data_IF_903275950344
#
_entry.id   IF_903275950344
#
_cell.length_a   1.000
_cell.length_b   1.000
_cell.length_c   1.000
_cell.angle_alpha   90.00
_cell.angle_beta   90.00
_cell.angle_gamma   90.00
#
_symmetry.space_group_name_H-M   'P 1'
#
loop_
_entity.id
_entity.type
_entity.pdbx_description
1 polymer ?
#
# COMPACT_ATOMS: atom_id res chain seq x y z
N UNK A 1 40.25 33.37 -1.02
CA UNK A 1 41.42 32.30 -1.54
C UNK A 1 41.66 31.91 -3.02
N UNK A 2 42.43 32.44 -3.93
CA UNK A 2 42.53 32.15 -5.30
C UNK A 2 43.58 31.43 -6.10
N UNK A 3 43.77 30.70 -6.62
CA UNK A 3 44.13 29.65 -6.85
C UNK A 3 44.25 29.82 -8.04
N UNK A 4 45.26 29.53 -9.35
CA UNK A 4 45.73 29.40 -10.68
C UNK A 4 45.95 27.95 -10.95
N UNK A 5 45.09 27.25 -11.80
CA UNK A 5 45.06 25.98 -12.16
C UNK A 5 44.67 26.05 -13.84
N UNK A 6 45.62 25.66 -14.16
CA UNK A 6 46.13 25.31 -16.09
C UNK A 6 45.52 27.17 -16.85
N UNK A 7 46.24 28.05 -16.43
CA UNK A 7 46.16 29.76 -16.31
C UNK A 7 44.92 30.10 -16.16
N UNK A 8 44.10 29.31 -15.91
CA UNK A 8 42.85 29.85 -15.00
C UNK A 8 42.55 30.55 -13.55
N UNK A 9 42.25 31.66 -13.36
CA UNK A 9 41.84 31.80 -11.62
C UNK A 9 40.87 31.24 -11.43
N UNK A 10 40.87 29.96 -10.43
CA UNK A 10 40.03 29.78 -9.63
C UNK A 10 39.74 30.01 -7.94
N UNK A 11 38.80 30.66 -8.05
CA UNK A 11 37.93 30.76 -6.67
C UNK A 11 36.87 29.78 -5.96
N UNK A 12 36.87 29.75 -4.08
CA UNK A 12 36.23 29.63 -3.60
C UNK A 12 34.96 29.27 -4.59
N UNK A 13 34.06 30.21 -5.66
CA UNK A 13 32.55 29.78 -6.06
C UNK A 13 32.68 28.37 -6.71
N UNK A 14 33.73 28.00 -7.40
CA UNK A 14 34.10 26.78 -8.16
C UNK A 14 34.44 25.00 -7.54
N UNK A 15 34.25 25.70 -6.43
CA UNK A 15 34.67 24.34 -5.16
C UNK A 15 33.38 23.98 -4.75
N UNK A 16 32.44 22.61 -4.68
CA UNK A 16 31.38 22.45 -4.38
C UNK A 16 31.27 22.91 -2.64
N UNK A 17 30.31 23.97 -2.02
CA UNK A 17 30.06 23.94 -0.51
C UNK A 17 30.05 22.48 -0.20
N UNK A 18 30.98 22.78 1.81
CA UNK A 18 31.82 21.56 2.24
C UNK A 18 31.23 21.94 2.96
N UNK A 19 30.83 21.04 4.05
CA UNK A 19 31.01 20.95 5.67
C UNK A 19 31.97 20.64 6.31
N UNK A 20 32.88 21.60 7.16
CA UNK A 20 33.99 21.28 7.77
C UNK A 20 33.56 20.24 8.59
N UNK A 21 32.75 20.51 9.74
CA UNK A 21 32.49 19.00 10.43
C UNK A 21 32.05 17.58 9.56
N UNK A 22 31.56 17.23 8.74
CA UNK A 22 31.28 16.20 8.00
C UNK A 22 32.32 15.79 7.00
N UNK A 23 33.53 17.07 7.11
CA UNK A 23 35.01 16.31 6.07
C UNK A 23 35.50 15.84 7.66
N UNK A 24 35.92 16.63 8.34
CA UNK A 24 36.64 15.68 9.51
C UNK A 24 36.04 14.44 10.08
N UNK A 25 34.95 14.34 10.32
CA UNK A 25 34.23 13.23 10.91
C UNK A 25 34.54 12.08 9.97
N UNK A 26 34.47 12.45 8.45
CA UNK A 26 34.01 10.77 7.46
C UNK A 26 35.76 10.94 6.91
N UNK A 27 36.52 11.77 6.78
CA UNK A 27 37.36 12.07 6.27
C UNK A 27 37.92 11.65 4.64
N UNK A 28 36.68 12.61 3.82
CA UNK A 28 36.17 12.29 2.00
C UNK A 28 35.99 13.52 2.12
N UNK A 29 35.84 14.05 0.60
CA UNK A 29 35.15 15.40 0.35
C UNK A 29 33.73 14.84 -0.12
N UNK A 30 32.87 15.32 0.57
CA UNK A 30 31.56 15.57 0.44
C UNK A 30 30.28 16.47 -0.14
N UNK A 31 29.50 15.87 -0.77
CA UNK A 31 28.95 16.84 -1.40
C UNK A 31 27.51 16.49 -0.57
N UNK A 32 26.56 18.01 -0.69
CA UNK A 32 25.74 17.79 0.64
C UNK A 32 24.29 18.61 -0.38
N UNK A 33 23.49 17.57 -0.52
CA UNK A 33 22.27 18.20 -1.42
C UNK A 33 20.48 18.44 -0.87
N UNK A 34 20.41 19.16 -0.51
CA UNK A 34 18.92 19.38 0.34
C UNK A 34 18.24 19.07 -1.01
N UNK A 35 17.91 17.85 -1.26
CA UNK A 35 16.70 17.39 -1.96
C UNK A 35 15.17 17.93 -1.37
N UNK A 36 14.47 18.97 -1.86
CA UNK A 36 13.04 19.70 -1.16
C UNK A 36 12.11 19.01 -1.75
N UNK A 37 12.44 18.05 -3.25
CA UNK A 37 10.99 18.17 -4.13
C UNK A 37 11.32 16.58 -4.21
N UNK A 38 10.14 15.94 -4.49
CA UNK A 38 9.33 14.58 -4.33
C UNK A 38 10.34 13.95 -5.58
N UNK A 39 10.73 14.92 -6.63
CA UNK A 39 11.51 13.97 -7.73
C UNK A 39 12.77 13.74 -8.05
N UNK A 40 13.38 14.40 -6.68
CA UNK A 40 14.82 14.26 -6.52
C UNK A 40 15.13 13.18 -5.52
N UNK A 41 13.85 13.15 -4.71
CA UNK A 41 13.97 11.88 -3.80
C UNK A 41 13.62 10.58 -5.07
N UNK A 42 13.04 10.26 -5.48
CA UNK A 42 12.33 9.78 -6.93
C UNK A 42 13.50 9.60 -7.30
N UNK A 43 14.37 9.60 -7.69
CA UNK A 43 15.45 9.94 -8.39
C UNK A 43 16.66 9.60 -7.98
N UNK A 44 16.88 10.34 -6.58
CA UNK A 44 17.44 9.69 -5.90
C UNK A 44 17.48 7.49 -5.45
N UNK A 45 15.96 7.58 -5.38
CA UNK A 45 15.73 5.92 -4.97
C UNK A 45 15.41 5.53 -6.44
N UNK A 46 15.99 6.05 -7.29
CA UNK A 46 15.83 5.53 -8.52
C UNK A 46 16.65 4.54 -8.85
N UNK A 47 17.82 5.28 -8.55
CA UNK A 47 19.39 4.78 -8.60
C UNK A 47 19.73 3.94 -7.63
N UNK A 48 19.37 3.95 -6.63
CA UNK A 48 19.80 2.94 -5.13
C UNK A 48 19.02 1.85 -5.37
N UNK A 49 17.96 1.58 -5.90
CA UNK A 49 16.94 0.63 -5.96
C UNK A 49 16.80 0.11 -7.36
N UNK A 50 17.61 0.88 -8.09
CA UNK A 50 17.69 0.21 -9.97
C UNK A 50 17.80 -1.27 -9.71
N UNK A 51 16.91 -2.19 -10.27
CA UNK A 51 17.40 -3.54 -10.17
C UNK A 51 18.42 -3.72 -11.01
N UNK A 52 18.98 -5.20 -11.01
CA UNK A 52 19.96 -5.90 -11.97
C UNK A 52 19.56 -5.71 -13.29
N UNK A 53 20.24 -5.55 -13.96
CA UNK A 53 19.93 -6.02 -15.68
C UNK A 53 20.35 -7.38 -15.81
N UNK A 54 19.24 -7.82 -16.41
CA UNK A 54 19.43 -9.81 -16.56
C UNK A 54 20.16 -9.74 -17.84
N UNK A 55 20.85 -10.63 -18.36
CA UNK A 55 21.24 -10.86 -19.26
C UNK A 55 20.88 -12.60 -19.65
N UNK A 56 20.97 -12.75 -20.20
CA UNK A 56 20.36 -14.31 -21.02
C UNK A 56 21.60 -14.53 -21.88
N UNK A 57 22.14 -15.24 -21.53
CA UNK A 57 23.36 -16.03 -22.77
C UNK A 57 23.24 -17.52 -22.74
N UNK A 58 23.35 -18.17 -24.31
CA UNK A 58 23.33 -19.31 -24.86
C UNK A 58 25.00 -19.91 -24.27
N UNK A 59 24.93 -20.73 -23.81
CA UNK A 59 25.90 -21.80 -23.59
C UNK A 59 26.05 -22.53 -24.60
N UNK A 60 26.77 -22.91 -26.28
CA UNK A 60 26.69 -23.72 -26.94
C UNK A 60 28.26 -24.91 -26.59
N UNK A 61 28.03 -25.71 -26.02
CA UNK A 61 28.92 -26.74 -25.70
C UNK A 61 29.54 -26.98 -27.19
N UNK A 62 30.98 -26.74 -27.05
CA UNK A 62 31.53 -27.51 -28.06
C UNK A 62 31.62 -28.79 -28.41
N UNK A 63 30.98 -28.97 -29.86
CA UNK A 63 30.73 -30.92 -30.27
C UNK A 63 29.80 -31.51 -29.82
N UNK A 64 29.25 -31.84 -31.01
CA UNK A 64 27.86 -33.09 -31.27
C UNK A 64 27.12 -33.05 -30.11
N UNK A 65 25.51 -32.76 -30.04
CA UNK A 65 24.25 -32.86 -29.24
C UNK A 65 23.32 -33.06 -30.42
N UNK A 66 22.57 -34.58 -30.51
CA UNK A 66 21.81 -34.04 -31.83
C UNK A 66 20.11 -34.03 -30.69
N UNK A 67 20.25 -33.88 -29.61
CA UNK A 67 19.13 -33.72 -29.11
C UNK A 67 19.41 -31.92 -28.71
N UNK A 68 18.64 -30.88 -28.74
CA UNK A 68 18.75 -29.70 -28.63
C UNK A 68 17.27 -29.33 -27.48
N UNK A 69 17.85 -29.29 -26.20
CA UNK A 69 17.07 -28.88 -24.81
C UNK A 69 17.10 -27.25 -24.88
N UNK A 70 16.30 -26.55 -25.56
CA UNK A 70 15.99 -25.10 -25.53
C UNK A 70 16.38 -24.80 -24.03
N UNK A 71 15.59 -25.08 -23.23
CA UNK A 71 15.25 -24.68 -21.67
C UNK A 71 16.58 -24.60 -20.83
N UNK A 72 17.48 -25.53 -21.63
CA UNK A 72 18.50 -25.97 -20.16
C UNK A 72 19.81 -24.95 -20.96
N UNK A 73 19.53 -24.45 -22.24
CA UNK A 73 20.61 -23.74 -22.75
C UNK A 73 20.75 -22.18 -22.61
N UNK A 74 19.80 -22.03 -22.26
CA UNK A 74 19.65 -20.27 -21.94
C UNK A 74 20.03 -20.21 -20.33
N UNK A 75 21.05 -19.35 -20.09
CA UNK A 75 21.92 -19.05 -18.62
C UNK A 75 21.29 -17.81 -18.64
N UNK A 76 20.42 -17.10 -17.17
CA UNK A 76 20.11 -15.90 -16.86
C UNK A 76 21.56 -15.70 -16.08
N UNK A 77 21.91 -14.53 -16.19
CA UNK A 77 22.88 -13.85 -15.30
C UNK A 77 23.05 -12.31 -15.23
N UNK A 78 22.61 -12.57 -13.80
CA UNK A 78 22.88 -10.94 -13.34
C UNK A 78 24.23 -10.33 -13.54
N UNK A 79 24.15 -8.85 -14.47
CA UNK A 79 24.99 -8.08 -14.18
C UNK A 79 25.29 -7.44 -13.03
N UNK A 80 26.77 -7.18 -12.63
CA UNK A 80 26.78 -6.46 -10.99
C UNK A 80 27.71 -5.78 -11.62
N UNK A 81 27.15 -4.25 -11.20
CA UNK A 81 28.41 -3.39 -12.08
C UNK A 81 29.70 -3.24 -10.54
N UNK A 82 30.90 -2.70 -11.41
CA UNK A 82 32.18 -2.80 -10.97
C UNK A 82 31.78 -2.72 -8.59
N UNK A 83 31.05 -1.23 -8.69
CA UNK A 83 31.05 -0.85 -7.45
C UNK A 83 30.12 -2.18 -6.43
N UNK A 84 29.50 -2.37 -6.62
CA UNK A 84 28.73 -3.54 -6.16
C UNK A 84 29.00 -5.08 -5.92
N UNK A 85 29.68 -5.15 -6.98
CA UNK A 85 31.12 -6.49 -6.97
C UNK A 85 32.11 -6.28 -5.80
N UNK A 86 32.53 -5.07 -5.57
CA UNK A 86 33.55 -4.55 -4.94
C UNK A 86 32.66 -4.32 -3.31
N UNK A 87 31.76 -4.06 -3.18
CA UNK A 87 30.43 -3.97 -1.75
C UNK A 87 30.45 -5.43 -1.90
N UNK A 88 30.07 -5.93 -2.33
CA UNK A 88 29.63 -8.00 -1.90
C UNK A 88 31.14 -8.70 -1.51
N UNK A 89 32.61 -8.18 -1.63
CA UNK A 89 33.96 -8.73 -1.81
C UNK A 89 34.09 -8.38 -0.64
N UNK A 90 33.89 -6.64 -0.34
CA UNK A 90 34.70 -6.42 1.00
C UNK A 90 33.23 -5.98 2.34
N UNK A 91 31.95 -6.65 1.21
CA UNK A 91 31.12 -6.64 2.89
C UNK A 91 31.20 -4.97 3.52
N UNK A 92 31.31 -3.78 3.04
CA UNK A 92 31.13 -2.61 4.06
C UNK A 92 29.72 -2.10 3.55
N UNK A 93 29.25 -1.06 4.61
CA UNK A 93 27.79 -0.65 4.52
C UNK A 93 28.20 0.42 3.72
N UNK A 94 27.07 0.38 2.33
CA UNK A 94 26.90 1.10 1.17
C UNK A 94 26.15 1.90 1.84
N UNK A 95 24.80 1.91 2.87
CA UNK A 95 23.81 2.59 2.96
C UNK A 95 23.38 2.41 4.37
N UNK A 96 23.17 3.50 5.41
CA UNK A 96 22.51 3.67 6.55
C UNK A 96 21.29 4.58 6.86
N UNK A 97 20.46 3.87 7.31
CA UNK A 97 19.06 4.81 7.25
C UNK A 97 18.93 4.88 8.70
N UNK A 98 19.06 6.16 9.37
CA UNK A 98 18.34 6.33 10.46
C UNK A 98 17.46 7.28 10.60
N UNK A 99 16.23 7.18 11.40
CA UNK A 99 15.66 5.70 11.70
C UNK A 99 15.57 4.19 11.41
N UNK A 100 15.62 3.50 11.37
CA UNK A 100 15.73 2.18 10.72
C UNK A 100 14.21 2.18 10.20
N UNK A 101 13.90 1.54 9.02
CA UNK A 101 12.28 0.88 9.52
C UNK A 101 12.01 -0.38 9.19
N UNK A 102 11.32 -0.65 10.12
CA UNK A 102 10.51 -1.84 10.05
C UNK A 102 9.47 -2.11 9.35
N UNK A 103 9.16 -3.30 8.35
CA UNK A 103 8.31 -3.31 7.60
C UNK A 103 7.50 -4.99 8.41
N UNK A 104 6.40 -4.39 8.29
CA UNK A 104 5.42 -4.92 9.09
C UNK A 104 4.27 -5.63 8.38
N UNK A 105 4.47 -7.04 8.81
CA UNK A 105 3.66 -7.84 7.76
C UNK A 105 1.93 -7.69 7.52
N UNK A 106 1.33 -7.85 6.90
CA UNK A 106 -0.42 -8.08 7.00
C UNK A 106 -0.90 -9.18 5.73
N UNK A 107 -1.80 -9.52 6.57
CA UNK A 107 -2.54 -10.81 6.14
C UNK A 107 -3.60 -10.64 6.91
N UNK A 108 -4.66 -11.70 6.28
CA UNK A 108 -6.08 -12.04 6.67
C UNK A 108 -5.72 -13.49 7.34
N UNK A 109 -6.74 -13.86 8.17
CA UNK A 109 -6.48 -15.00 9.37
C UNK A 109 -6.23 -16.29 8.33
N UNK A 110 -5.69 -16.83 8.44
CA UNK A 110 -5.07 -17.98 8.59
C UNK A 110 -4.37 -17.83 6.57
N UNK A 111 -3.92 -16.52 6.13
CA UNK A 111 -3.43 -16.26 4.90
C UNK A 111 -2.27 -15.60 4.43
N UNK A 112 -1.43 -16.15 5.62
CA UNK A 112 0.22 -15.61 6.21
C UNK A 112 1.27 -16.40 5.11
N UNK A 113 1.68 -16.18 4.52
CA UNK A 113 3.16 -16.95 3.96
C UNK A 113 3.77 -17.82 4.51
N UNK A 114 3.39 -19.15 4.42
CA UNK A 114 4.71 -20.08 5.35
C UNK A 114 6.10 -20.79 4.18
N UNK A 115 7.08 -20.63 4.71
CA UNK A 115 8.23 -20.96 4.24
C UNK A 115 8.29 -22.35 4.47
N UNK A 116 8.41 -23.29 3.43
CA UNK A 116 9.15 -24.68 3.66
C UNK A 116 9.88 -25.03 2.77
N UNK A 117 10.63 -26.18 2.82
CA UNK A 117 11.48 -26.93 1.80
C UNK A 117 10.65 -28.07 0.62
N UNK A 118 11.11 -28.13 -0.61
CA UNK A 118 10.43 -29.00 -1.45
C UNK A 118 10.14 -30.37 -0.48
N UNK A 119 10.73 -30.84 0.16
CA UNK A 119 11.09 -32.36 1.11
C UNK A 119 10.02 -32.72 2.11
N UNK A 120 9.47 -31.13 2.38
CA UNK A 120 8.65 -30.90 4.19
C UNK A 120 7.72 -31.86 3.53
N UNK A 121 7.27 -32.42 4.63
CA UNK A 121 5.87 -32.86 4.77
C UNK A 121 4.94 -31.82 4.85
N UNK A 122 3.70 -31.29 3.89
CA UNK A 122 2.72 -30.51 4.16
C UNK A 122 1.96 -30.57 5.18
N UNK A 123 1.49 -31.69 5.89
CA UNK A 123 0.55 -31.85 6.93
C UNK A 123 1.29 -31.50 8.22
N UNK A 124 3.09 -31.84 8.28
CA UNK A 124 3.51 -31.53 9.45
C UNK A 124 3.87 -29.84 9.43
N UNK A 125 4.13 -29.45 8.47
CA UNK A 125 4.56 -27.75 8.01
C UNK A 125 3.23 -26.98 8.75
N UNK A 126 2.19 -27.45 8.22
CA UNK A 126 0.19 -26.92 8.70
C UNK A 126 0.44 -27.43 10.37
N UNK A 127 0.45 -28.25 10.69
CA UNK A 127 0.25 -28.88 12.59
C UNK A 127 1.37 -28.12 13.36
N UNK A 128 2.41 -27.50 12.61
CA UNK A 128 3.62 -26.86 13.50
C UNK A 128 3.22 -25.68 13.59
N UNK A 129 3.38 -25.65 15.53
CA UNK A 129 2.44 -23.93 15.92
C UNK A 129 3.82 -22.99 15.24
N UNK A 130 5.03 -23.32 15.15
CA UNK A 130 5.71 -22.20 14.78
C UNK A 130 5.60 -21.96 13.48
N UNK A 131 4.68 -22.75 12.30
CA UNK A 131 4.87 -21.97 11.33
C UNK A 131 3.63 -21.24 11.33
N UNK A 132 2.56 -21.47 12.12
CA UNK A 132 1.42 -20.47 12.01
C UNK A 132 1.94 -19.28 12.78
N UNK A 133 2.80 -18.91 13.54
CA UNK A 133 3.33 -17.93 14.05
C UNK A 133 3.68 -16.77 12.90
N UNK A 134 3.30 -15.21 12.98
CA UNK A 134 3.42 -14.72 11.98
C UNK A 134 3.69 -13.49 13.30
N UNK A 135 4.26 -12.16 12.73
CA UNK A 135 4.51 -11.09 13.17
C UNK A 135 3.00 -10.51 13.74
N UNK A 136 1.89 -10.66 13.06
CA UNK A 136 0.79 -10.02 13.26
C UNK A 136 -0.04 -10.64 14.47
N UNK A 137 -0.13 -12.15 14.34
CA UNK A 137 -0.74 -13.29 15.11
C UNK A 137 -0.05 -13.00 16.09
N UNK A 138 1.62 -12.65 16.49
CA UNK A 138 2.06 -12.65 18.03
C UNK A 138 2.14 -11.34 18.16
N UNK A 139 1.55 -10.07 17.51
CA UNK A 139 1.24 -9.01 18.24
C UNK A 139 0.03 -9.15 18.36
N UNK A 140 -1.22 -9.77 18.36
CA UNK A 140 -2.39 -9.92 19.16
C UNK A 140 -1.81 -11.25 20.33
N UNK A 141 -0.73 -12.00 20.04
CA UNK A 141 -1.18 -13.04 21.87
C UNK A 141 0.11 -11.82 22.69
N UNK A 142 0.95 -11.29 22.14
CA UNK A 142 1.59 -10.05 23.00
C UNK A 142 0.64 -9.21 23.56
N UNK A 143 -0.48 -8.52 22.78
CA UNK A 143 -1.54 -7.99 23.85
C UNK A 143 -2.33 -8.67 24.24
N UNK A 144 -2.42 -9.54 24.66
CA UNK A 144 -3.11 -10.32 25.43
C UNK A 144 -2.50 -10.44 26.82
N UNK A 145 -1.12 -10.85 26.69
CA UNK A 145 -0.35 -10.65 27.51
C UNK A 145 0.36 -9.63 28.62
N UNK A 146 0.74 -8.63 28.00
CA UNK A 146 1.60 -7.50 28.25
C UNK A 146 0.10 -6.23 27.91
N UNK A 147 0.18 -5.45 29.08
CA UNK A 147 -0.61 -4.28 29.28
C UNK A 147 -0.53 -3.02 28.47
N UNK A 148 0.85 -2.93 28.79
CA UNK A 148 1.68 -1.88 28.09
C UNK A 148 1.50 -1.62 26.42
N UNK A 149 1.95 -3.50 25.74
CA UNK A 149 1.83 -3.42 24.28
C UNK A 149 0.21 -2.84 24.29
N UNK A 150 -0.75 -3.13 24.95
CA UNK A 150 -2.39 -2.96 24.44
C UNK A 150 -2.54 -1.49 24.35
N UNK A 151 -1.57 -0.44 25.23
CA UNK A 151 -2.03 0.98 24.28
C UNK A 151 -1.08 1.13 23.06
N UNK A 152 -0.11 0.59 22.27
CA UNK A 152 0.44 0.62 20.87
C UNK A 152 -0.85 0.49 19.82
N UNK A 153 -0.02 1.22 18.81
CA UNK A 153 -0.26 1.08 17.71
C UNK A 153 0.07 -0.15 16.97
N UNK A 154 -0.43 -1.25 15.40
CA UNK A 154 0.36 -1.99 15.13
C UNK A 154 1.53 -1.45 14.60
N UNK A 155 1.69 -0.17 13.72
CA UNK A 155 2.48 0.51 13.40
C UNK A 155 3.78 1.35 14.38
N UNK A 156 3.39 1.54 15.74
CA UNK A 156 3.92 2.36 16.33
C UNK A 156 5.03 0.29 17.48
N UNK A 157 4.32 -0.19 17.09
CA UNK A 157 4.92 -1.69 18.10
C UNK A 157 6.23 -1.64 17.98
N UNK A 158 6.68 -2.13 16.46
CA UNK A 158 8.01 -2.14 16.60
C UNK A 158 9.26 -0.66 17.12
N UNK A 159 8.52 0.39 17.79
CA UNK A 159 8.95 1.42 18.38
C UNK A 159 9.57 1.01 20.09
N UNK A 160 8.40 -0.04 20.52
CA UNK A 160 8.54 -0.38 22.09
C UNK A 160 9.18 -2.10 21.99
N UNK A 161 8.84 -3.21 20.74
CA UNK A 161 9.19 -3.93 20.70
C UNK A 161 10.39 -4.86 19.49
N UNK A 162 10.73 -5.74 19.61
CA UNK A 162 11.68 -6.18 18.67
C UNK A 162 10.85 -7.86 18.11
N UNK A 163 10.93 -7.65 17.25
CA UNK A 163 10.65 -9.08 16.56
C UNK A 163 11.95 -9.80 16.39
N UNK A 164 11.74 -11.62 17.01
CA UNK A 164 13.18 -11.89 17.02
C UNK A 164 12.47 -13.56 15.93
N UNK A 165 13.01 -13.39 14.43
CA UNK A 165 12.92 -14.19 13.56
C UNK A 165 12.87 -16.05 14.61
N UNK A 166 14.14 -16.32 14.71
CA UNK A 166 14.66 -17.72 15.43
C UNK A 166 13.33 -18.47 16.28
N UNK A 167 12.86 -17.88 17.31
CA UNK A 167 11.59 -18.33 18.65
C UNK A 167 10.61 -17.51 17.60
N UNK A 168 10.27 -16.69 16.70
CA UNK A 168 9.15 -16.09 16.60
C UNK A 168 8.43 -15.47 17.38
N UNK A 169 8.96 -14.37 17.98
CA UNK A 169 8.22 -13.68 19.30
C UNK A 169 8.58 -12.24 19.61
N UNK A 170 8.03 -11.31 19.81
CA UNK A 170 7.93 -10.01 20.36
C UNK A 170 8.59 -10.11 21.56
N UNK A 171 10.01 -9.14 21.90
CA UNK A 171 10.36 -9.09 23.39
C UNK A 171 10.87 -7.45 23.20
N UNK A 172 10.90 -7.12 24.46
CA UNK A 172 10.92 -5.75 25.09
C UNK A 172 11.99 -4.99 24.35
N UNK A 173 11.93 -3.87 23.65
CA UNK A 173 13.20 -2.74 22.84
C UNK A 173 14.00 -2.48 24.07
N UNK A 174 14.93 -2.74 23.94
CA UNK A 174 16.36 -2.23 24.77
C UNK A 174 17.00 -1.12 24.27
N UNK A 175 17.18 -0.43 23.47
CA UNK A 175 17.99 0.52 22.15
C UNK A 175 17.46 0.42 20.95
N UNK A 176 17.73 2.00 20.24
CA UNK A 176 17.35 2.24 19.04
C UNK A 176 15.87 2.73 18.60
N UNK A 177 15.94 3.55 18.01
CA UNK A 177 14.58 4.12 17.53
C UNK A 177 14.46 3.62 16.48
N UNK A 178 13.01 2.88 16.12
CA UNK A 178 12.79 2.03 14.98
C UNK A 178 11.36 2.85 14.61
N UNK A 179 10.91 3.27 13.12
CA UNK A 179 10.01 3.20 12.46
C UNK A 179 8.97 1.90 12.28
N UNK A 180 8.41 1.87 12.53
CA UNK A 180 7.33 0.41 12.24
C UNK A 180 6.39 1.03 10.81
N UNK A 181 6.47 0.40 9.61
CA UNK A 181 5.46 0.42 8.73
C UNK A 181 4.67 -0.82 8.01
N UNK A 182 3.56 -0.48 8.29
CA UNK A 182 2.82 -1.93 7.66
C UNK A 182 2.61 -1.73 6.15
N UNK A 183 3.02 -2.78 5.40
CA UNK A 183 2.98 -3.13 4.40
C UNK A 183 1.37 -2.66 3.33
N UNK A 184 1.77 -2.34 1.95
CA UNK A 184 1.29 -1.25 1.18
C UNK A 184 -0.38 -2.50 1.08
N UNK A 185 -1.07 -1.67 1.72
CA UNK A 185 -2.79 -2.47 0.78
C UNK A 185 -3.17 -1.42 -0.13
N UNK A 186 -3.53 -1.98 -1.24
CA UNK A 186 -4.20 -1.53 -2.40
C UNK A 186 -6.17 -1.48 -2.02
N UNK A 187 -6.70 -0.36 -2.26
CA UNK A 187 -8.09 -0.93 -2.26
C UNK A 187 -9.05 -1.60 -2.73
N UNK A 188 -8.05 -2.21 -4.19
CA UNK A 188 -8.37 -3.16 -4.54
C UNK A 188 -8.35 -4.60 -3.81
N UNK A 189 -7.47 -4.48 -3.20
CA UNK A 189 -7.12 -6.11 -1.75
C UNK A 189 -8.07 -6.09 -0.95
N UNK A 190 -9.55 -5.24 -0.89
CA UNK A 190 -10.73 -5.88 -0.47
C UNK A 190 -10.35 -5.48 1.18
N UNK A 191 -10.94 -6.71 1.72
CA UNK A 191 -10.65 -6.87 3.60
C UNK A 191 -9.59 -6.99 4.04
N UNK A 192 -8.01 -7.16 3.20
CA UNK A 192 -7.00 -6.76 3.64
C UNK A 192 -6.62 -4.94 3.77
N UNK A 193 -6.57 -4.67 3.15
CA UNK A 193 -7.10 -3.20 3.13
C UNK A 193 -8.04 -2.26 4.12
N UNK A 194 -9.48 -2.98 4.40
CA UNK A 194 -9.61 -2.46 5.25
C UNK A 194 -9.24 -2.89 6.89
N UNK A 195 -8.18 -4.09 6.92
CA UNK A 195 -7.61 -4.59 7.98
C UNK A 195 -6.11 -3.75 8.23
N UNK A 196 -6.12 -3.12 7.08
CA UNK A 196 -4.91 -2.40 7.23
C UNK A 196 -5.43 -0.52 8.12
N UNK A 197 -6.09 -0.45 7.18
CA UNK A 197 -6.60 0.70 7.71
C UNK A 197 -7.30 0.70 9.42
N UNK A 198 -8.07 -0.41 9.90
CA UNK A 198 -7.93 -0.95 11.42
C UNK A 198 -6.65 -0.76 11.77
N UNK A 199 -5.78 -1.68 11.49
CA UNK A 199 -4.32 -1.81 12.28
C UNK A 199 -3.53 -0.46 12.36
N UNK A 200 -4.26 0.82 11.50
CA UNK A 200 -3.94 2.05 11.61
C UNK A 200 -4.40 2.86 12.47
N UNK A 201 -5.63 2.68 13.65
CA UNK A 201 -6.20 3.21 14.61
C UNK A 201 -7.02 2.49 15.21
N UNK A 202 -7.07 1.28 15.56
CA UNK A 202 -6.47 0.70 16.81
C UNK A 202 -5.91 0.22 17.45
N UNK A 203 -5.68 0.65 18.56
CA UNK A 203 -5.09 0.19 20.00
C UNK A 203 -4.91 -1.11 20.72
N UNK A 204 -3.71 -1.87 20.99
CA UNK A 204 -4.13 -3.22 21.50
C UNK A 204 -4.98 -4.42 21.00
N UNK A 205 -5.28 -4.94 19.94
CA UNK A 205 -6.11 -5.53 19.28
C UNK A 205 -5.79 -6.95 19.98
N UNK A 206 -6.46 -7.66 20.32
CA UNK A 206 -6.66 -8.88 20.64
C UNK A 206 -6.62 -9.89 20.27
N UNK A 207 -6.94 -9.98 19.20
CA UNK A 207 -7.49 -11.12 17.87
C UNK A 207 -8.36 -10.48 17.01
N UNK A 208 -8.10 -11.11 15.66
CA UNK A 208 -8.59 -10.85 14.55
C UNK A 208 -10.31 -10.58 14.51
N UNK A 209 -10.80 -10.94 15.42
CA UNK A 209 -12.12 -10.50 15.52
C UNK A 209 -12.35 -9.99 16.68
N UNK A 210 -11.45 -9.29 17.35
CA UNK A 210 -11.86 -8.32 18.66
C UNK A 210 -11.55 -6.85 17.27
N UNK A 211 -10.57 -7.19 16.44
CA UNK A 211 -10.41 -5.97 15.54
C UNK A 211 -11.85 -5.63 14.46
N UNK A 212 -12.48 -7.07 14.94
CA UNK A 212 -13.91 -6.63 14.07
C UNK A 212 -15.11 -6.32 14.65
N UNK A 213 -14.31 -6.12 16.49
CA UNK A 213 -15.68 -5.46 17.30
C UNK A 213 -15.73 -4.34 18.18
N UNK A 214 -16.85 -3.59 17.62
CA UNK A 214 -16.92 -1.81 18.06
C UNK A 214 -18.37 -1.73 18.81
N UNK A 215 -17.57 -2.34 20.34
CA UNK A 215 -18.23 -2.13 21.73
C UNK A 215 -18.56 -3.44 21.96
N UNK A 216 -20.05 -3.71 21.87
CA UNK A 216 -20.47 -5.20 21.96
C UNK A 216 -21.45 -5.83 20.46
N UNK A 217 -20.88 -5.10 19.26
CA UNK A 217 -21.50 -5.95 18.20
C UNK A 217 -20.32 -6.25 17.45
N UNK A 218 -19.96 -7.52 17.58
CA UNK A 218 -18.78 -8.04 16.28
C UNK A 218 -18.95 -7.51 15.00
N UNK A 219 -18.16 -6.86 13.95
CA UNK A 219 -18.77 -6.83 12.77
C UNK A 219 -18.37 -8.28 11.58
N UNK A 220 -19.22 -8.71 10.92
CA UNK A 220 -18.88 -9.85 9.85
C UNK A 220 -17.51 -9.89 8.84
N UNK A 221 -17.42 -8.38 8.62
CA UNK A 221 -16.07 -7.60 7.61
C UNK A 221 -15.43 -6.81 8.13
N UNK A 222 -14.36 -6.77 7.66
CA UNK A 222 -13.36 -5.72 8.26
C UNK A 222 -13.57 -4.70 7.51
N UNK A 223 -14.25 -4.60 6.46
CA UNK A 223 -14.96 -3.49 6.06
C UNK A 223 -16.05 -2.65 6.89
N UNK A 224 -16.71 -3.29 7.22
CA UNK A 224 -18.33 -3.02 8.19
C UNK A 224 -17.92 -2.69 9.64
N UNK A 225 -16.69 -3.45 10.12
CA UNK A 225 -16.08 -3.07 11.76
C UNK A 225 -15.19 -1.29 11.01
N UNK A 226 -14.92 -1.12 9.76
CA UNK A 226 -14.01 0.03 9.65
C UNK A 226 -14.92 1.10 9.61
N UNK A 227 -16.35 1.03 9.27
CA UNK A 227 -17.29 1.27 8.58
C UNK A 227 -17.96 1.91 10.17
N UNK A 228 -18.15 1.57 11.43
CA UNK A 228 -18.78 1.59 12.79
C UNK A 228 -17.80 2.22 13.19
N UNK A 229 -16.42 2.20 13.26
CA UNK A 229 -14.99 3.36 13.63
C UNK A 229 -15.63 4.75 12.95
N UNK A 230 -16.18 4.93 11.88
CA UNK A 230 -16.29 5.58 11.33
C UNK A 230 -14.52 5.92 10.42
N UNK A 231 -14.34 5.16 10.03
CA UNK A 231 -12.68 5.35 9.18
C UNK A 231 -12.89 5.74 8.50
N UNK A 232 -14.09 5.01 7.64
CA UNK A 232 -14.34 5.42 5.93
C UNK A 232 -15.14 6.41 5.64
N UNK A 233 -14.45 7.24 4.76
CA UNK A 233 -15.47 8.56 4.42
C UNK A 233 -16.97 8.14 4.38
N UNK A 234 -17.90 8.42 5.53
CA UNK A 234 -19.02 8.66 4.60
C UNK A 234 -19.17 9.03 3.94
N UNK A 235 -20.46 8.11 2.95
CA UNK A 235 -20.18 8.97 1.81
C UNK A 235 -21.45 10.48 2.11
N UNK A 236 -21.53 10.83 3.20
CA UNK A 236 -22.08 12.21 3.46
C UNK A 236 -22.07 13.72 2.82
N UNK A 237 -20.53 13.42 2.50
CA UNK A 237 -20.04 14.91 1.58
C UNK A 237 -20.69 14.54 0.20
N UNK A 238 -21.16 13.45 -0.55
CA UNK A 238 -21.44 12.81 -1.55
C UNK A 238 -22.87 13.06 -1.36
N UNK A 239 -23.57 12.55 -0.88
CA UNK A 239 -24.73 12.69 -0.34
C UNK A 239 -25.27 14.20 0.16
N UNK A 240 -24.60 15.16 0.95
CA UNK A 240 -25.04 16.03 0.71
C UNK A 240 -24.74 17.23 -0.80
N UNK A 241 -23.93 16.43 -1.16
CA UNK A 241 -23.82 17.19 -2.67
C UNK A 241 -24.59 16.56 -3.72
N UNK A 242 -25.37 15.27 -3.73
CA UNK A 242 -26.35 15.14 -4.22
C UNK A 242 -27.58 16.07 -3.71
N UNK A 243 -27.71 15.91 -2.56
CA UNK A 243 -28.99 16.53 -2.05
C UNK A 243 -28.72 18.35 -2.28
N UNK A 244 -27.88 19.02 -2.18
CA UNK A 244 -27.59 20.06 -3.02
C UNK A 244 -28.00 20.49 -4.56
N UNK A 245 -27.68 19.33 -4.92
CA UNK A 245 -27.89 19.08 -6.56
C UNK A 245 -29.48 18.90 -6.86
N UNK A 246 -29.73 17.89 -6.02
CA UNK A 246 -31.50 17.79 -6.14
C UNK A 246 -32.37 18.57 -5.99
N UNK A 247 -32.00 19.95 -5.40
CA UNK A 247 -32.69 21.28 -5.47
C UNK A 247 -32.78 22.15 -6.91
N UNK A 248 -32.32 21.69 -7.71
CA UNK A 248 -31.57 22.33 -8.29
C UNK A 248 -31.39 21.94 -10.33
N UNK A 249 -31.15 20.98 -9.62
CA UNK A 249 -30.32 19.96 -11.41
C UNK A 249 -32.14 19.58 -11.78
N UNK A 250 -31.98 19.23 -12.81
CA UNK A 250 -32.81 18.19 -13.72
C UNK A 250 -32.64 17.09 -13.50
N UNK A 251 -33.57 16.23 -14.01
CA UNK A 251 -33.24 14.05 -13.51
C UNK A 251 -32.15 14.03 -14.12
N UNK A 252 -32.21 14.34 -15.39
CA UNK A 252 -30.87 13.62 -16.40
C UNK A 252 -29.51 14.31 -15.93
N UNK A 253 -29.57 15.75 -15.82
CA UNK A 253 -28.13 15.82 -15.32
C UNK A 253 -27.85 15.62 -13.61
N UNK A 254 -28.43 15.08 -12.98
CA UNK A 254 -28.51 14.57 -11.65
C UNK A 254 -27.89 12.94 -11.94
N UNK A 255 -28.32 12.40 -12.62
CA UNK A 255 -28.12 11.14 -13.52
C UNK A 255 -26.71 10.98 -13.90
N UNK A 256 -26.12 11.87 -14.52
CA UNK A 256 -24.80 12.56 -14.65
C UNK A 256 -23.95 13.26 -13.46
N UNK A 257 -24.59 13.46 -12.73
CA UNK A 257 -23.63 14.20 -11.46
C UNK A 257 -23.81 12.67 -11.07
N UNK A 258 -24.63 11.73 -10.81
CA UNK A 258 -23.86 10.59 -9.92
C UNK A 258 -23.15 9.61 -10.37
N UNK A 259 -23.23 9.41 -11.88
CA UNK A 259 -22.09 8.70 -12.46
C UNK A 259 -21.08 9.23 -12.36
N UNK A 260 -20.70 10.98 -12.24
CA UNK A 260 -19.37 11.02 -11.62
C UNK A 260 -18.83 10.86 -10.61
N UNK A 261 -19.99 11.23 -9.19
CA UNK A 261 -19.32 10.45 -8.31
C UNK A 261 -18.88 9.01 -8.38
N UNK A 262 -19.53 8.64 -8.86
CA UNK A 262 -19.26 6.33 -9.06
C UNK A 262 -17.79 6.55 -9.76
N UNK A 263 -17.69 7.12 -10.88
CA UNK A 263 -16.41 6.95 -11.76
C UNK A 263 -15.20 7.68 -10.57
N UNK A 264 -15.24 9.18 -9.79
CA UNK A 264 -14.40 9.64 -9.16
C UNK A 264 -14.07 9.78 -7.77
N UNK A 265 -15.22 9.13 -7.29
CA UNK A 265 -15.38 9.63 -5.61
C UNK A 265 -15.38 8.22 -5.26
N UNK A 266 -15.29 7.06 -5.37
CA UNK A 266 -16.09 5.83 -4.94
C UNK A 266 -16.89 5.44 -4.00
N UNK A 267 -17.72 6.17 -4.18
CA UNK A 267 -18.83 5.83 -2.98
C UNK A 267 -18.50 4.92 -2.08
N UNK A 268 -18.53 4.70 -0.30
CA UNK A 268 -18.62 4.09 -0.04
C UNK A 268 -19.71 2.40 -0.10
N UNK A 269 -21.09 3.48 -0.26
CA UNK A 269 -22.10 2.77 -0.39
C UNK A 269 -22.88 3.14 -1.81
N UNK A 270 -22.67 2.66 -2.94
CA UNK A 270 -23.35 3.36 -3.80
C UNK A 270 -24.60 3.16 -4.04
N UNK A 271 -24.97 2.03 -3.51
CA UNK A 271 -26.65 0.84 -3.43
C UNK A 271 -27.39 1.90 -2.26
N UNK A 272 -26.86 2.23 -1.27
CA UNK A 272 -27.81 3.37 -0.69
C UNK A 272 -27.64 4.71 -0.91
N UNK A 273 -26.60 5.47 -1.60
CA UNK A 273 -26.67 6.13 -2.77
C UNK A 273 -27.80 6.54 -3.53
N UNK A 274 -27.62 5.14 -4.51
CA UNK A 274 -28.97 5.21 -5.51
C UNK A 274 -30.19 5.19 -5.03
N UNK A 275 -30.51 4.15 -3.47
CA UNK A 275 -31.92 4.20 -3.77
C UNK A 275 -32.48 5.33 -2.48
N UNK A 276 -31.47 6.21 -1.87
CA UNK A 276 -32.07 7.45 -1.38
C UNK A 276 -32.51 8.63 -2.42
N UNK A 277 -31.55 8.86 -3.65
CA UNK A 277 -32.15 9.81 -4.76
C UNK A 277 -32.64 9.42 -6.36
N UNK A 278 -33.13 8.04 -5.91
CA UNK A 278 -33.61 7.09 -7.00
C UNK A 278 -35.24 7.97 -7.76
N UNK A 279 -35.77 8.55 -6.60
CA UNK A 279 -36.85 9.51 -7.48
C UNK A 279 -36.79 10.79 -8.48
N UNK A 280 -36.10 11.73 -6.91
CA UNK A 280 -35.39 12.81 -7.85
C UNK A 280 -34.35 12.54 -9.22
N UNK A 281 -34.08 10.99 -9.56
CA UNK A 281 -33.60 10.91 -10.91
C UNK A 281 -34.16 10.54 -11.34
N UNK A 282 -35.21 9.89 -11.43
CA UNK A 282 -36.00 9.14 -12.03
C UNK A 282 -37.56 10.00 -12.24
N UNK A 283 -37.87 11.40 -12.17
CA UNK A 283 -39.62 11.86 -12.11
C UNK A 283 -39.66 12.21 -13.71
N UNK A 284 -38.64 12.25 -14.62
CA UNK A 284 -38.33 12.61 -16.17
C UNK A 284 -38.94 11.66 -16.34
N UNK A 285 -38.96 10.16 -16.24
CA UNK A 285 -39.45 9.32 -17.13
C UNK A 285 -41.17 9.13 -16.69
N UNK A 286 -41.37 9.28 -15.53
CA UNK A 286 -42.65 9.23 -14.83
C UNK A 286 -43.91 10.19 -15.89
N UNK A 287 -43.02 11.88 -15.84
CA UNK A 287 -43.80 12.54 -16.48
C UNK A 287 -43.82 11.68 -18.13
N UNK A 288 -42.95 11.68 -18.76
CA UNK A 288 -43.24 10.85 -20.28
C UNK A 288 -43.90 9.79 -20.04
N UNK A 289 -44.43 9.04 -19.45
CA UNK A 289 -45.41 8.21 -19.51
C UNK A 289 -46.83 8.66 -20.11
N UNK A 290 -47.20 9.48 -18.66
CA UNK A 290 -48.40 10.29 -18.71
C UNK A 290 -48.57 11.17 -19.84
N UNK A 291 -47.62 11.93 -19.98
CA UNK A 291 -47.75 12.49 -21.75
C UNK A 291 -47.91 11.34 -22.73
N UNK A 292 -47.44 10.38 -23.07
CA UNK A 292 -47.49 9.38 -24.18
C UNK A 292 -48.74 8.66 -24.42
N UNK A 293 -49.45 8.73 -22.80
CA UNK A 293 -51.22 8.32 -22.27
C UNK A 293 -52.28 9.10 -22.84
N UNK A 294 -51.70 10.72 -22.49
CA UNK A 294 -52.45 11.55 -23.10
C UNK A 294 -52.63 11.98 -25.09
N UNK A 295 -51.64 12.01 -25.08
CA UNK A 295 -51.30 11.85 -26.65
C UNK A 295 -51.93 10.34 -26.98
N UNK A 296 -51.76 9.30 -26.98
CA UNK A 296 -52.76 8.23 -27.18
C UNK A 296 -54.18 8.16 -27.25
N UNK A 297 -54.43 8.79 -26.11
CA UNK A 297 -56.23 9.24 -26.13
C UNK A 297 -56.72 10.36 -26.81
N UNK A 298 -55.76 11.24 -27.42
CA UNK A 298 -56.30 12.27 -28.29
C UNK A 298 -55.96 11.30 -29.43
N UNK A 299 -55.26 10.96 -30.02
CA UNK A 299 -54.71 10.34 -31.05
C UNK A 299 -56.40 8.99 -31.67
N UNK A 300 -56.33 8.60 -30.77
CA UNK A 300 -57.59 7.59 -30.89
C UNK A 300 -59.15 8.49 -30.28
N UNK A 301 -59.63 9.60 -29.99
CA UNK A 301 -60.64 10.91 -30.44
C UNK A 301 -60.71 11.51 -31.86
N UNK A 302 -59.42 11.50 -32.14
CA UNK A 302 -59.48 12.08 -33.60
C UNK A 302 -59.77 11.24 -34.64
N UNK A 303 -59.74 9.61 -34.50
CA UNK A 303 -59.80 8.66 -35.40
C UNK A 303 -61.29 8.45 -35.28
N UNK A 304 -62.49 9.16 -34.20
CA UNK A 304 -63.76 8.60 -34.27
C UNK A 304 -64.53 9.80 -34.48
N UNK A 305 -63.54 10.83 -35.27
CA UNK A 305 -64.63 11.79 -35.68
C UNK A 305 -64.21 12.05 -37.36
N UNK A 306 -63.84 10.72 -37.81
CA UNK A 306 -64.03 10.30 -39.46
C UNK A 306 -65.01 9.43 -39.66
#
# INVERSE_FOLDING_TARGET
MTVKVKGKDLDNRWVVPHNPYLLAKFDCHLNVEICSTIKAVKYLYKYIYKGHDRVAFNLIPGQNIQDIDEIQQFQSARWIAPPEAMWRIYGFILNEMHPSVYSLHLHLEDQHLAAFHAHDNLNNVLRSDFTAKSMLTEFFSTNQANENARKLLYKEFPEAFVWNQQHKIWTPRKKKTVIGHIVTASPFEGERYYLRILLNHIRGPLSFDHIKTVGNVTAPTFRESATLHGLLQRDTSLQDCMQEASLYQIPHSLRRLFATILVYCNPTNSRELWEYFEQDMSSDFETSVEHQQILGQKSYEASLLH
#
